data_IF_893583433009
#
_entry.id   IF_893583433009
#
_cell.length_a   1.000
_cell.length_b   1.000
_cell.length_c   1.000
_cell.angle_alpha   90.00
_cell.angle_beta   90.00
_cell.angle_gamma   90.00
#
_symmetry.space_group_name_H-M   'P 1'
#
loop_
_entity.id
_entity.type
_entity.pdbx_description
1 polymer ?
#
# COMPACT_ATOMS: atom_id res chain seq x y z
N UNK A 1 9.26 -5.14 25.77
CA UNK A 1 9.47 -6.40 25.72
C UNK A 1 8.64 -7.06 25.92
N UNK A 2 7.00 -6.96 26.26
CA UNK A 2 6.24 -8.30 25.80
C UNK A 2 5.66 -8.35 24.64
N UNK A 3 6.16 -7.95 23.67
CA UNK A 3 6.08 -7.91 21.73
C UNK A 3 6.81 -9.23 21.28
N UNK A 4 8.20 -9.36 22.18
CA UNK A 4 9.28 -10.09 21.92
C UNK A 4 9.40 -11.84 22.70
N UNK A 5 8.71 -11.22 23.72
CA UNK A 5 8.12 -12.48 24.64
C UNK A 5 7.12 -13.00 24.02
N UNK A 6 6.23 -12.61 23.95
CA UNK A 6 5.00 -12.94 22.95
C UNK A 6 5.45 -13.38 21.50
N UNK A 7 6.14 -13.12 20.98
CA UNK A 7 6.67 -13.62 19.43
C UNK A 7 7.50 -15.10 20.19
N UNK A 8 8.17 -15.63 21.13
CA UNK A 8 9.25 -16.61 21.65
C UNK A 8 8.05 -17.32 21.53
N UNK A 9 7.50 -17.42 22.70
CA UNK A 9 5.93 -17.95 23.77
C UNK A 9 4.60 -18.40 22.86
N UNK A 10 4.06 -17.44 21.91
CA UNK A 10 2.94 -17.66 21.09
C UNK A 10 3.25 -17.99 19.76
N UNK A 11 3.10 -19.25 19.55
CA UNK A 11 3.15 -19.60 17.67
C UNK A 11 2.04 -18.72 16.79
N UNK A 12 1.36 -19.14 17.28
CA UNK A 12 -0.14 -18.20 16.54
C UNK A 12 0.31 -16.81 16.34
N UNK A 13 0.99 -16.03 17.12
CA UNK A 13 1.25 -14.59 17.13
C UNK A 13 2.53 -14.79 16.42
N UNK A 14 3.13 -15.63 16.48
CA UNK A 14 4.60 -15.66 15.68
C UNK A 14 4.30 -15.92 14.33
N UNK A 15 3.63 -16.48 13.26
CA UNK A 15 3.47 -17.15 12.29
C UNK A 15 2.55 -16.03 11.82
N UNK A 16 1.51 -15.21 12.87
CA UNK A 16 0.84 -14.02 12.12
C UNK A 16 1.62 -12.83 11.92
N UNK A 17 2.78 -12.98 12.76
CA UNK A 17 3.92 -11.32 12.43
C UNK A 17 4.71 -11.98 10.76
N UNK A 18 5.37 -13.15 11.01
CA UNK A 18 5.83 -13.76 9.83
C UNK A 18 5.03 -13.59 8.50
N UNK A 19 3.89 -13.96 8.78
CA UNK A 19 2.88 -13.85 7.66
C UNK A 19 2.21 -12.55 7.03
N UNK A 20 2.36 -11.54 7.97
CA UNK A 20 2.01 -10.18 7.70
C UNK A 20 2.93 -9.46 7.26
N UNK A 21 4.15 -9.51 7.99
CA UNK A 21 5.28 -8.76 7.23
C UNK A 21 6.22 -9.17 6.48
N UNK A 22 6.05 -10.67 5.79
CA UNK A 22 7.12 -10.95 5.10
C UNK A 22 6.34 -12.01 3.94
N UNK A 23 5.80 -13.06 4.11
CA UNK A 23 5.08 -14.42 3.19
C UNK A 23 3.60 -12.95 2.72
N UNK A 24 3.13 -12.49 2.93
CA UNK A 24 2.04 -11.59 2.74
C UNK A 24 2.27 -10.44 1.27
N UNK A 25 3.09 -9.68 2.19
CA UNK A 25 4.00 -8.56 0.75
C UNK A 25 5.08 -9.35 0.08
N UNK A 26 5.65 -10.11 -0.17
CA UNK A 26 6.29 -10.94 -1.49
C UNK A 26 5.51 -11.00 -2.07
N UNK A 27 4.27 -12.27 -1.92
CA UNK A 27 3.34 -13.10 -2.42
C UNK A 27 2.35 -11.92 -3.19
N UNK A 28 1.84 -10.44 -2.49
CA UNK A 28 1.55 -9.41 -3.18
C UNK A 28 2.00 -9.01 -3.97
N UNK A 29 3.16 -8.53 -3.92
CA UNK A 29 4.51 -7.84 -4.79
C UNK A 29 4.57 -8.93 -5.81
N UNK A 30 4.55 -10.11 -5.89
CA UNK A 30 5.13 -10.98 -6.76
C UNK A 30 3.41 -10.94 -7.62
N UNK A 31 2.54 -11.10 -7.61
CA UNK A 31 0.97 -11.25 -7.86
C UNK A 31 0.99 -9.75 -8.74
N UNK A 32 0.88 -8.72 -8.22
CA UNK A 32 0.28 -7.17 -8.85
C UNK A 32 1.28 -6.72 -9.66
N UNK A 33 2.45 -7.18 -9.00
CA UNK A 33 3.93 -5.91 -9.39
C UNK A 33 4.08 -6.99 -11.07
N UNK A 34 5.03 -7.83 -10.62
CA UNK A 34 5.68 -9.44 -11.45
C UNK A 34 5.09 -9.82 -12.45
N UNK A 35 3.15 -10.31 -11.85
CA UNK A 35 2.59 -10.86 -13.19
C UNK A 35 1.98 -10.09 -13.40
N UNK A 36 1.18 -9.03 -12.85
CA UNK A 36 0.06 -7.39 -13.45
C UNK A 36 0.48 -6.36 -14.55
N UNK A 37 2.09 -6.35 -13.85
CA UNK A 37 2.48 -4.88 -14.50
C UNK A 37 3.33 -5.21 -15.77
N UNK A 38 3.83 -6.16 -16.30
CA UNK A 38 4.50 -6.64 -17.81
C UNK A 38 3.54 -6.62 -18.77
N UNK A 39 2.56 -7.46 -18.50
CA UNK A 39 1.21 -7.38 -19.59
C UNK A 39 0.41 -6.34 -19.52
N UNK A 40 0.32 -5.43 -19.00
CA UNK A 40 -0.19 -4.04 -19.00
C UNK A 40 0.21 -2.82 -19.64
N UNK A 41 1.86 -2.87 -19.32
CA UNK A 41 2.94 -2.63 -20.18
C UNK A 41 2.83 -3.05 -21.75
N UNK A 42 2.60 -4.27 -22.25
CA UNK A 42 2.34 -4.95 -23.18
C UNK A 42 1.40 -4.24 -23.88
N UNK A 43 0.15 -3.68 -23.19
CA UNK A 43 -1.11 -3.37 -23.25
C UNK A 43 -1.59 -1.73 -24.21
N UNK A 44 -2.35 -2.09 -25.24
CA UNK A 44 -2.56 -0.51 -25.80
C UNK A 44 -4.00 0.38 -25.57
N UNK A 45 -4.00 1.49 -25.69
CA UNK A 45 -5.31 2.46 -25.36
C UNK A 45 -6.27 2.23 -26.56
N UNK A 46 -6.94 2.57 -25.97
CA UNK A 46 -8.59 2.45 -27.46
C UNK A 46 -8.00 3.13 -28.32
N UNK A 47 -6.80 3.73 -28.41
CA UNK A 47 -6.93 4.24 -29.70
C UNK A 47 -5.27 3.63 -30.36
N UNK A 48 -4.99 2.72 -30.08
CA UNK A 48 -4.05 1.51 -30.11
C UNK A 48 -2.40 1.94 -29.59
N UNK A 49 -2.45 3.05 -29.07
CA UNK A 49 -1.16 3.43 -28.28
C UNK A 49 -0.88 2.86 -27.04
N UNK A 50 0.47 2.35 -27.32
CA UNK A 50 0.95 1.87 -25.91
C UNK A 50 0.53 2.20 -24.83
N UNK A 51 0.37 1.26 -23.65
CA UNK A 51 -0.07 2.34 -22.13
C UNK A 51 1.21 2.68 -21.79
N UNK A 52 1.48 4.45 -21.37
CA UNK A 52 2.84 4.66 -20.61
C UNK A 52 3.02 4.10 -19.26
N UNK A 53 4.77 3.90 -18.90
CA UNK A 53 4.92 3.78 -18.11
C UNK A 53 3.76 4.14 -16.40
N UNK A 54 3.65 5.99 -16.62
CA UNK A 54 3.08 6.03 -15.28
C UNK A 54 1.48 6.06 -15.66
N UNK A 55 0.84 5.60 -17.02
CA UNK A 55 -0.43 5.12 -17.03
C UNK A 55 -0.80 3.86 -16.12
N UNK A 56 0.52 2.33 -16.43
CA UNK A 56 0.23 1.55 -15.74
C UNK A 56 0.64 1.51 -14.49
N UNK A 57 1.19 2.12 -14.05
CA UNK A 57 1.50 2.83 -12.61
C UNK A 57 0.33 3.02 -11.99
N UNK A 58 -0.37 3.76 -12.50
CA UNK A 58 -1.75 4.14 -12.21
C UNK A 58 -3.19 3.13 -12.26
N UNK A 59 -2.94 2.60 -13.01
CA UNK A 59 -3.85 1.28 -13.37
C UNK A 59 -3.65 0.06 -12.94
N UNK A 60 -2.71 -0.16 -12.58
CA UNK A 60 -2.04 -1.94 -12.15
C UNK A 60 -2.64 -1.62 -10.66
N UNK A 61 -2.43 -0.83 -9.38
CA UNK A 61 -3.27 -0.67 -8.28
C UNK A 61 -4.57 -0.59 -7.81
N UNK A 62 -4.96 -0.17 -9.13
CA UNK A 62 -6.96 -0.48 -9.16
C UNK A 62 -7.39 -1.72 -8.80
N UNK A 63 -6.76 -3.14 -9.01
CA UNK A 63 -6.78 -4.36 -9.17
C UNK A 63 -6.62 -4.64 -7.28
N UNK A 64 -5.28 -4.45 -7.30
CA UNK A 64 -4.70 -4.79 -5.54
C UNK A 64 -5.68 -3.78 -4.87
N UNK A 65 -6.43 -2.61 -4.62
CA UNK A 65 -6.73 -2.58 -4.27
C UNK A 65 -8.54 -2.89 -4.12
N UNK A 66 -8.80 -2.87 -5.35
CA UNK A 66 -10.29 -4.12 -5.21
C UNK A 66 -10.26 -5.71 -4.29
N UNK A 67 -8.75 -5.97 -4.66
CA UNK A 67 -8.19 -7.39 -3.87
C UNK A 67 -8.69 -7.32 -2.22
N UNK A 68 -8.29 -6.15 -1.97
CA UNK A 68 -8.75 -5.52 -0.36
C UNK A 68 -9.52 -5.33 0.28
N UNK A 69 -11.08 -5.57 -1.13
CA UNK A 69 -12.93 -5.09 -0.54
C UNK A 69 -12.69 -6.59 0.17
N UNK A 70 -12.55 -7.52 0.06
CA UNK A 70 -12.78 -8.60 0.81
C UNK A 70 -12.89 -8.54 2.30
N UNK A 71 -11.87 -7.68 2.71
CA UNK A 71 -11.97 -7.34 3.86
C UNK A 71 -13.45 -7.29 4.86
N UNK A 72 -13.65 -5.74 3.71
CA UNK A 72 -14.84 -5.60 3.97
C UNK A 72 -15.80 -6.24 4.01
N UNK A 73 -16.26 -7.21 3.10
CA UNK A 73 -17.64 -8.22 3.23
C UNK A 73 -17.07 -8.97 4.07
N UNK A 74 -15.60 -9.63 4.75
CA UNK A 74 -15.74 -10.44 5.89
C UNK A 74 -15.90 -10.07 7.05
N UNK A 75 -16.01 -8.67 7.28
CA UNK A 75 -16.34 -7.91 8.56
C UNK A 75 -17.82 -7.29 8.67
N UNK A 76 -18.35 -7.22 7.37
CA UNK A 76 -19.41 -6.84 7.00
C UNK A 76 -20.49 -8.84 7.28
N UNK A 77 -20.27 -9.60 6.68
CA UNK A 77 -20.70 -11.09 6.80
C UNK A 77 -20.67 -11.66 8.77
N UNK A 78 -19.84 -11.63 9.09
CA UNK A 78 -19.24 -11.65 10.53
C UNK A 78 -20.31 -11.35 11.18
N UNK A 79 -20.40 -9.56 10.84
CA UNK A 79 -21.43 -8.56 12.09
C UNK A 79 -22.99 -9.37 12.00
N UNK A 80 -23.36 -9.61 13.54
CA UNK A 80 -24.70 -9.83 13.64
C UNK A 80 -25.56 -9.35 13.65
N UNK A 81 -27.02 -9.61 12.97
CA UNK A 81 -27.59 -8.91 12.28
C UNK A 81 -28.44 -7.58 13.00
N UNK A 82 -28.14 -7.65 14.13
CA UNK A 82 -28.72 -6.61 15.31
C UNK A 82 -27.79 -5.74 15.81
N UNK A 83 -26.16 -5.81 15.30
CA UNK A 83 -25.10 -4.68 15.23
C UNK A 83 -25.53 -3.77 13.92
N UNK A 84 -26.18 -4.42 12.89
CA UNK A 84 -26.13 -3.57 11.35
C UNK A 84 -26.67 -2.22 11.60
N UNK A 85 -26.85 -1.71 12.60
CA UNK A 85 -27.14 -0.04 12.58
C UNK A 85 -26.82 0.39 11.40
N UNK A 86 -27.55 1.25 10.80
CA UNK A 86 -27.33 2.15 9.40
C UNK A 86 -25.66 2.88 10.08
N UNK A 87 -25.61 3.86 11.19
CA UNK A 87 -24.27 4.08 11.41
C UNK A 87 -22.97 3.49 11.16
N UNK A 88 -23.16 2.41 12.12
CA UNK A 88 -22.25 1.48 11.31
C UNK A 88 -21.71 0.75 10.42
N UNK A 89 -23.17 0.56 9.34
CA UNK A 89 -22.94 0.33 7.85
C UNK A 89 -22.32 1.28 7.63
N UNK A 90 -22.57 3.13 7.74
CA UNK A 90 -21.57 3.95 7.02
C UNK A 90 -20.12 4.45 7.41
N UNK A 91 -19.73 3.85 8.80
CA UNK A 91 -18.49 3.86 9.49
C UNK A 91 -17.74 2.79 8.88
N UNK A 92 -18.40 1.40 8.08
CA UNK A 92 -17.67 0.45 7.36
C UNK A 92 -17.55 0.75 6.11
N UNK A 93 -18.12 1.31 5.53
CA UNK A 93 -18.38 1.91 3.98
C UNK A 93 -17.05 3.18 3.70
N UNK A 94 -16.93 3.78 4.87
CA UNK A 94 -16.06 4.85 4.85
C UNK A 94 -15.02 4.07 5.11
N UNK A 95 -14.66 3.08 6.32
CA UNK A 95 -13.64 2.99 6.39
C UNK A 95 -12.74 1.90 4.97
N UNK A 96 -13.68 1.18 4.04
CA UNK A 96 -14.03 0.82 3.02
C UNK A 96 -12.96 1.47 1.85
N UNK A 97 -13.80 2.92 1.86
CA UNK A 97 -13.00 3.39 0.91
C UNK A 97 -11.59 4.23 1.52
N UNK A 98 -11.48 4.54 2.39
CA UNK A 98 -10.25 4.76 2.94
C UNK A 98 -9.15 3.79 2.69
N UNK A 99 -9.22 2.32 3.12
CA UNK A 99 -8.63 1.66 2.59
C UNK A 99 -8.08 0.94 1.49
N UNK A 100 -9.32 1.41 0.43
CA UNK A 100 -8.99 0.79 -0.80
C UNK A 100 -8.50 2.17 -1.82
N UNK A 101 -8.50 3.56 -1.58
CA UNK A 101 -8.11 4.89 -1.41
C UNK A 101 -6.36 4.41 -1.08
N UNK A 102 -6.33 4.38 -0.11
CA UNK A 102 -4.70 4.08 0.83
C UNK A 102 -4.13 2.78 -0.32
N UNK A 103 -4.27 1.69 -0.24
CA UNK A 103 -3.76 0.65 -0.84
C UNK A 103 -3.76 0.73 -2.16
N UNK A 104 -4.69 1.47 -3.46
CA UNK A 104 -4.47 1.56 -4.26
C UNK A 104 -3.13 2.91 -4.55
N UNK A 105 -3.08 3.92 -3.70
CA UNK A 105 -1.91 4.51 -3.60
C UNK A 105 -0.80 4.38 -3.43
N UNK A 106 -0.49 3.59 -2.31
CA UNK A 106 0.41 2.84 -2.18
C UNK A 106 0.82 1.93 -3.13
N UNK A 107 -0.10 1.10 -3.75
CA UNK A 107 0.21 0.29 -5.22
C UNK A 107 1.10 1.02 -6.36
N UNK A 108 0.31 2.45 -6.14
CA UNK A 108 0.75 3.42 -7.70
C UNK A 108 2.01 3.67 -7.97
N UNK A 109 2.26 3.87 -6.27
CA UNK A 109 3.79 4.32 -5.60
C UNK A 109 4.78 3.18 -5.97
N UNK A 110 4.70 1.69 -5.32
CA UNK A 110 5.59 0.64 -5.43
C UNK A 110 5.30 0.10 -6.95
N UNK A 111 4.28 0.27 -7.89
CA UNK A 111 4.44 0.41 -9.30
C UNK A 111 5.03 1.15 -9.78
N UNK A 112 5.18 2.13 -9.45
CA UNK A 112 6.36 3.21 -10.18
C UNK A 112 7.19 2.35 -9.91
N UNK A 113 7.68 2.68 -8.44
CA UNK A 113 9.30 2.12 -8.30
C UNK A 113 9.41 0.72 -9.18
N UNK A 114 8.72 -0.08 -9.02
CA UNK A 114 9.07 -1.56 -9.82
C UNK A 114 9.28 -1.24 -11.25
N UNK A 115 8.45 -0.48 -11.74
CA UNK A 115 8.91 -0.26 -13.39
C UNK A 115 10.02 0.50 -13.56
N UNK A 116 10.80 1.25 -12.56
CA UNK A 116 11.67 2.18 -12.35
C UNK A 116 13.04 1.11 -12.66
N UNK A 117 12.95 0.08 -11.47
CA UNK A 117 13.97 -0.38 -11.00
C UNK A 117 14.27 -1.67 -11.42
N UNK A 118 12.74 -2.40 -12.07
CA UNK A 118 12.61 -3.68 -12.33
C UNK A 118 13.23 -4.68 -10.97
N UNK A 119 13.11 -3.80 -9.90
CA UNK A 119 13.39 -5.01 -8.57
C UNK A 119 12.57 -5.43 -7.83
N UNK A 120 11.91 -6.64 -7.78
CA UNK A 120 11.15 -6.90 -6.47
C UNK A 120 11.56 -7.16 -5.16
N UNK A 121 12.65 -6.96 -4.91
CA UNK A 121 13.22 -7.08 -3.34
C UNK A 121 12.76 -5.62 -3.24
N UNK A 122 12.99 -4.58 -3.52
CA UNK A 122 13.35 -3.01 -3.53
C UNK A 122 11.45 -3.05 -3.30
N UNK A 123 10.38 -3.66 -4.11
CA UNK A 123 8.61 -3.16 -3.75
C UNK A 123 8.64 -3.93 -2.74
N UNK A 124 8.94 -4.73 -2.26
CA UNK A 124 8.77 -6.31 -1.51
C UNK A 124 9.23 -5.30 -0.10
N UNK A 125 10.48 -5.02 0.30
CA UNK A 125 10.88 -3.84 1.15
C UNK A 125 9.96 -2.77 1.37
N UNK A 126 9.53 -1.93 0.62
CA UNK A 126 8.50 -1.05 0.67
C UNK A 126 7.18 -1.31 1.39
N UNK A 127 6.92 -2.60 0.85
CA UNK A 127 5.40 -2.90 1.50
C UNK A 127 5.93 -3.81 2.34
N UNK A 128 6.67 -4.43 3.30
CA UNK A 128 7.21 -4.45 4.94
C UNK A 128 6.92 -3.89 5.83
N UNK A 129 7.94 -2.53 4.78
CA UNK A 129 8.45 -1.00 5.80
C UNK A 129 6.40 -0.52 5.79
N UNK A 130 6.20 -0.36 5.20
CA UNK A 130 4.32 0.40 5.10
C UNK A 130 3.89 -0.83 5.94
N UNK A 131 3.62 -1.90 6.10
CA UNK A 131 3.02 -2.77 7.12
C UNK A 131 3.63 -2.63 8.31
N UNK A 132 4.51 -2.55 8.68
CA UNK A 132 5.07 -2.31 9.76
C UNK A 132 5.35 -0.77 10.89
N UNK A 133 4.94 -0.09 9.56
CA UNK A 133 4.84 1.65 10.14
C UNK A 133 3.38 2.00 10.37
N UNK A 134 2.54 1.30 9.37
CA UNK A 134 1.29 1.37 8.81
C UNK A 134 1.07 3.07 9.08
N UNK A 135 -0.21 3.29 9.34
CA UNK A 135 -1.06 4.76 8.90
C UNK A 135 -1.02 5.97 9.96
N UNK A 136 -0.31 7.44 9.81
CA UNK A 136 -0.33 7.90 11.05
C UNK A 136 -1.05 7.29 11.92
N UNK A 137 -1.06 7.68 12.91
CA UNK A 137 -1.84 7.68 14.36
C UNK A 137 -2.39 9.24 14.69
N UNK A 138 -3.75 9.35 14.37
CA UNK A 138 -4.46 10.41 14.53
C UNK A 138 -5.34 10.73 15.67
N UNK A 139 -4.85 10.01 16.53
CA UNK A 139 -5.17 9.99 17.95
C UNK A 139 -4.59 10.94 19.06
N UNK A 140 -3.59 11.85 18.51
CA UNK A 140 -2.66 12.90 19.04
C UNK A 140 -4.11 14.29 18.74
N UNK A 141 -5.38 14.11 18.04
CA UNK A 141 -5.53 15.58 17.75
C UNK A 141 -6.96 15.35 18.94
N UNK A 142 -6.94 14.23 19.42
CA UNK A 142 -8.02 14.39 20.43
C UNK A 142 -7.63 14.71 22.03
N UNK A 143 -8.36 15.64 22.92
CA UNK A 143 -7.81 16.57 24.14
C UNK A 143 -7.72 15.33 25.02
N UNK A 144 -8.42 14.53 24.73
CA UNK A 144 -7.86 12.84 25.75
C UNK A 144 -6.86 12.43 25.85
N UNK A 145 -6.03 12.60 24.71
CA UNK A 145 -4.96 11.83 24.36
C UNK A 145 -3.51 12.23 25.19
N UNK A 146 -2.37 11.99 25.45
CA UNK A 146 -1.19 12.37 26.45
C UNK A 146 -0.60 12.86 25.18
N UNK A 147 -0.80 12.69 23.99
CA UNK A 147 0.28 13.29 22.72
C UNK A 147 -0.72 14.71 22.26
N UNK A 148 -1.76 15.32 22.86
CA UNK A 148 -2.50 16.29 22.63
C UNK A 148 -1.74 17.66 22.70
N UNK A 149 -0.72 17.99 23.55
CA UNK A 149 0.02 18.87 23.68
C UNK A 149 1.07 19.20 22.79
N UNK A 150 1.50 17.75 21.75
CA UNK A 150 2.08 18.23 21.21
C UNK A 150 1.62 18.43 19.33
N UNK A 151 0.05 18.05 19.39
CA UNK A 151 -0.43 18.23 18.03
C UNK A 151 -0.09 19.40 17.06
N UNK A 152 0.42 19.94 17.30
CA UNK A 152 0.99 21.26 15.96
C UNK A 152 2.03 20.64 15.57
N UNK A 153 2.99 20.46 16.38
CA UNK A 153 4.45 19.29 16.16
C UNK A 153 4.18 18.75 15.10
N UNK A 154 3.47 17.21 16.17
CA UNK A 154 3.63 16.12 14.93
C UNK A 154 2.41 16.57 13.99
N UNK A 155 1.71 17.16 13.93
CA UNK A 155 1.12 17.58 12.13
C UNK A 155 1.73 18.29 11.13
N UNK A 156 3.04 19.24 12.02
CA UNK A 156 3.69 19.87 11.03
C UNK A 156 4.95 18.61 10.30
N UNK A 157 5.31 17.98 11.19
CA UNK A 157 6.23 17.03 10.85
C UNK A 157 5.76 16.16 9.63
N UNK A 158 4.36 15.34 10.23
CA UNK A 158 3.73 15.00 8.99
C UNK A 158 3.55 15.60 7.50
N UNK A 159 2.94 17.14 7.63
CA UNK A 159 3.08 17.41 6.43
C UNK A 159 4.54 18.03 5.69
N UNK A 160 5.62 17.80 6.35
CA UNK A 160 6.73 17.72 5.93
C UNK A 160 7.12 16.96 5.48
N UNK A 161 7.33 15.87 6.16
CA UNK A 161 7.55 14.17 5.76
C UNK A 161 6.78 14.33 4.38
N UNK A 162 5.39 14.69 4.08
CA UNK A 162 4.76 14.59 3.08
C UNK A 162 5.25 15.55 2.02
N UNK A 163 5.65 16.29 2.07
CA UNK A 163 6.71 17.73 1.22
C UNK A 163 7.74 17.31 0.97
N UNK A 164 8.60 16.58 1.78
CA UNK A 164 9.74 16.00 1.50
C UNK A 164 10.18 14.69 0.50
N UNK A 165 8.86 14.22 1.00
CA UNK A 165 8.55 12.62 -0.01
C UNK A 165 7.93 13.16 -1.69
N UNK A 166 7.40 14.26 -1.72
CA UNK A 166 6.89 14.64 -2.90
C UNK A 166 7.92 15.41 -3.78
N UNK A 167 8.79 15.98 -2.94
CA UNK A 167 9.58 16.84 -3.82
C UNK A 167 11.35 15.97 -3.91
N UNK A 168 11.36 15.02 -3.30
CA UNK A 168 12.19 13.58 -3.28
C UNK A 168 11.81 12.37 -4.67
N UNK A 169 10.58 12.57 -4.87
CA UNK A 169 9.34 11.35 -5.03
C UNK A 169 10.41 10.99 -7.07
N UNK A 170 10.83 11.95 -7.69
CA UNK A 170 11.86 11.47 -8.85
C UNK A 170 13.01 12.18 -8.98
N UNK A 171 13.37 12.57 -7.97
CA UNK A 171 14.89 13.40 -8.25
C UNK A 171 15.73 12.78 -7.40
N UNK A 172 15.81 11.92 -7.13
CA UNK A 172 17.19 11.58 -5.71
C UNK A 172 17.68 9.93 -5.40
N UNK A 173 15.94 9.05 -5.75
CA UNK A 173 16.03 7.85 -5.26
C UNK A 173 15.96 6.80 -6.56
N UNK A 174 15.41 7.09 -7.68
CA UNK A 174 15.25 6.64 -8.98
C UNK A 174 16.11 6.60 -10.46
N UNK A 175 16.11 5.57 -10.95
CA UNK A 175 16.54 5.60 -12.10
C UNK A 175 15.51 6.75 -12.90
N UNK A 176 16.24 7.50 -13.92
CA UNK A 176 15.56 9.25 -14.56
C UNK A 176 15.07 8.28 -15.78
N UNK A 177 15.38 6.65 -16.30
CA UNK A 177 14.90 6.24 -17.09
C UNK A 177 13.96 4.86 -16.55
N UNK A 178 13.08 4.30 -17.10
CA UNK A 178 12.30 3.02 -17.07
C UNK A 178 12.89 2.33 -17.00
N UNK A 179 13.63 1.12 -16.50
CA UNK A 179 14.59 0.49 -16.63
C UNK A 179 13.60 -0.96 -16.98
N UNK A 180 12.33 -1.27 -16.31
CA UNK A 180 11.17 -2.47 -16.75
C UNK A 180 11.21 -2.66 -18.70
N UNK A 181 10.57 -1.82 -18.69
CA UNK A 181 10.12 -1.59 -20.58
C UNK A 181 11.19 -1.95 -21.31
N UNK A 182 12.69 -1.40 -21.24
CA UNK A 182 13.70 -1.50 -21.80
C UNK A 182 14.45 -2.95 -21.67
N UNK A 183 13.58 -4.01 -20.52
CA UNK A 183 14.36 -5.20 -20.05
C UNK A 183 13.32 -6.56 -20.90
N UNK A 184 11.96 -5.98 -20.81
CA UNK A 184 10.74 -6.10 -21.74
C UNK A 184 10.43 -6.35 -22.76
N UNK A 185 11.32 -5.20 -23.45
CA UNK A 185 11.46 -4.96 -25.03
C UNK A 185 12.62 -4.17 -25.33
N UNK A 186 13.60 -5.15 -25.55
CA UNK A 186 15.18 -4.67 -26.21
C UNK A 186 14.51 -4.29 -27.51
N UNK A 187 15.45 -2.73 -27.75
CA UNK A 187 15.16 -2.31 -29.08
C UNK A 187 16.12 -2.75 -29.65
N UNK A 188 15.18 -3.90 -30.65
CA UNK A 188 16.10 -4.17 -31.79
C UNK A 188 17.12 -3.47 -32.83
#
# INVERSE_FOLDING_TARGET
>A
MQSILSFYNDENYRWMKLRNLFIAPLAEEAIFRACLIPPLLASTSKDGEPLSPIATAWIGPLFFGVAHLHHFYEQYRQMPPWQRSRNIVFQLLFGLLFQWAYTTLFGAYVSHVFIRTASLSVVTLAHVVCNYVGLPEIGFVNPTSNLYCYRWIISILYLVGICLFVAGFDSLVFPTQSVLPSLLYPQR
#
